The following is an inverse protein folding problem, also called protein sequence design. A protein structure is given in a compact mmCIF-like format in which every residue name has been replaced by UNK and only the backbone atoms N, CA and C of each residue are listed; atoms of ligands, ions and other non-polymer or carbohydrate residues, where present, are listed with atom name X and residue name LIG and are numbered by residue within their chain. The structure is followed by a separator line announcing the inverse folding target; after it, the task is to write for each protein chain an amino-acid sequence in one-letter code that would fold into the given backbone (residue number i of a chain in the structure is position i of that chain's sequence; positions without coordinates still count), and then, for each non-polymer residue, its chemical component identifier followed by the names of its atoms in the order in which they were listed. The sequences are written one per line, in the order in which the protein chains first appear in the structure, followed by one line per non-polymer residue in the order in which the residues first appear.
data_IF_804872723396
#
_entry.id   IF_804872723396
#
_cell.length_a   1.000
_cell.length_b   1.000
_cell.length_c   1.000
_cell.angle_alpha   90.00
_cell.angle_beta   90.00
_cell.angle_gamma   90.00
#
_symmetry.space_group_name_H-M   'P 1'
#
loop_
_entity.id
_entity.type
_entity.pdbx_description
1 polymer ?
#
# COMPACT_ATOMS: atom_id res chain seq x y z
N UNK A 1 2.94 10.49 -6.83
CA UNK A 1 2.83 9.32 -5.86
C UNK A 1 2.13 8.27 -6.56
N UNK A 2 3.27 7.16 -6.28
CA UNK A 2 2.54 5.75 -7.20
C UNK A 2 2.38 5.90 -8.58
N UNK A 3 3.12 6.63 -9.13
CA UNK A 3 2.72 6.94 -10.83
C UNK A 3 1.46 8.34 -10.55
N UNK A 4 0.93 8.45 -9.56
CA UNK A 4 -0.20 9.72 -10.16
C UNK A 4 0.49 10.69 -9.00
N UNK A 5 -0.24 11.71 -10.04
CA UNK A 5 -0.02 13.18 -9.46
C UNK A 5 -1.03 13.60 -8.48
N UNK A 6 -0.29 14.32 -7.18
CA UNK A 6 -0.57 14.61 -5.81
C UNK A 6 -0.67 16.46 -5.96
N UNK A 7 -1.47 16.75 -5.17
CA UNK A 7 -0.86 17.63 -4.39
C UNK A 7 0.37 18.54 -3.98
N UNK A 8 1.21 19.04 -4.21
CA UNK A 8 2.33 19.15 -3.69
C UNK A 8 2.19 19.55 -2.54
N UNK A 9 3.45 18.49 -1.32
CA UNK A 9 3.09 18.83 0.04
C UNK A 9 4.78 18.89 0.55
N UNK A 10 4.98 19.89 1.66
CA UNK A 10 6.29 19.53 2.16
C UNK A 10 6.33 18.55 3.26
N UNK A 11 7.53 17.54 3.53
CA UNK A 11 7.66 16.66 4.60
C UNK A 11 9.10 16.58 4.23
N UNK A 12 9.59 16.21 5.28
CA UNK A 12 11.21 15.85 6.17
C UNK A 12 11.29 14.44 6.22
N UNK A 13 9.64 13.81 6.29
CA UNK A 13 9.85 12.46 6.44
C UNK A 13 9.00 11.78 6.37
N UNK A 14 8.97 10.37 5.38
CA UNK A 14 7.62 9.56 4.91
C UNK A 14 7.99 8.27 5.40
N UNK A 15 6.96 7.44 5.42
CA UNK A 15 6.97 5.84 5.40
C UNK A 15 7.26 5.50 4.26
N UNK A 16 7.90 4.55 3.83
CA UNK A 16 7.91 4.01 2.44
C UNK A 16 8.32 2.31 2.32
N UNK A 17 7.27 1.85 2.04
CA UNK A 17 6.85 0.26 2.16
C UNK A 17 7.33 -0.33 0.92
N UNK A 18 7.47 -1.47 0.69
CA UNK A 18 7.70 -2.22 -0.61
C UNK A 18 6.41 -1.96 -1.54
N UNK A 19 7.33 -1.99 -2.84
CA UNK A 19 6.18 -1.12 -4.35
C UNK A 19 5.72 -0.12 -3.46
N UNK A 20 5.69 0.57 -2.79
CA UNK A 20 5.53 2.18 -2.84
C UNK A 20 6.39 2.71 -3.29
N UNK A 21 6.09 4.24 -4.45
CA UNK A 21 7.00 4.91 -5.08
C UNK A 21 6.48 6.54 -4.66
N UNK A 22 7.73 7.30 -4.89
CA UNK A 22 7.41 8.72 -4.54
C UNK A 22 8.22 9.54 -4.91
N UNK A 23 8.04 10.29 -6.03
CA UNK A 23 8.45 11.43 -6.62
C UNK A 23 9.24 12.78 -5.30
N UNK A 24 10.15 12.86 -5.12
CA UNK A 24 10.77 14.51 -4.22
C UNK A 24 11.36 15.29 -5.40
N UNK A 25 10.60 16.56 -5.28
CA UNK A 25 11.19 17.74 -5.24
C UNK A 25 12.66 18.30 -4.34
N UNK A 26 13.39 18.46 -4.84
CA UNK A 26 14.36 18.99 -3.65
C UNK A 26 14.83 20.31 -4.59
N UNK A 27 15.05 21.46 -3.53
CA UNK A 27 15.51 23.14 -3.70
C UNK A 27 16.87 22.19 -3.37
N UNK A 28 18.13 22.76 -4.14
CA UNK A 28 19.30 22.54 -4.42
C UNK A 28 20.26 23.55 -4.24
N UNK A 29 19.41 25.04 -4.20
CA UNK A 29 20.10 26.24 -4.47
C UNK A 29 21.58 26.37 -3.75
N UNK A 30 21.24 26.02 -2.19
CA UNK A 30 22.62 26.18 -1.79
C UNK A 30 23.41 24.90 -1.16
N UNK A 31 22.73 23.84 -1.71
CA UNK A 31 23.65 22.65 -1.15
C UNK A 31 24.72 22.09 -1.89
N UNK A 32 25.61 21.67 -1.34
CA UNK A 32 26.31 20.60 -1.28
C UNK A 32 26.61 18.70 -1.66
N UNK A 33 25.36 18.84 -1.04
CA UNK A 33 24.98 17.32 -0.37
C UNK A 33 23.50 17.56 -0.17
N UNK A 34 22.85 16.16 -0.25
CA UNK A 34 21.64 15.67 0.08
C UNK A 34 22.28 14.30 0.68
N UNK A 35 21.88 13.85 2.32
CA UNK A 35 21.92 12.66 3.28
C UNK A 35 20.57 12.17 3.03
N UNK A 36 20.23 10.78 3.14
CA UNK A 36 18.99 10.73 2.89
C UNK A 36 18.85 9.40 4.38
N UNK A 37 18.29 9.25 5.37
CA UNK A 37 18.59 8.24 6.32
C UNK A 37 17.44 7.79 6.66
N UNK A 38 17.57 6.09 6.30
CA UNK A 38 16.34 5.28 7.07
C UNK A 38 16.64 5.45 9.09
N UNK A 39 15.58 5.71 9.46
CA UNK A 39 15.12 6.04 10.87
C UNK A 39 13.92 5.59 11.64
N UNK A 40 13.47 4.48 11.04
CA UNK A 40 12.44 3.58 11.87
C UNK A 40 13.24 2.57 13.29
N UNK A 41 14.72 2.72 13.13
CA UNK A 41 15.29 2.13 14.07
C UNK A 41 16.19 2.92 15.46
N UNK A 42 16.59 2.28 16.38
CA UNK A 42 16.84 3.34 17.30
C UNK A 42 18.14 4.05 16.92
N UNK A 43 18.72 4.12 15.94
CA UNK A 43 19.72 4.66 15.28
C UNK A 43 19.27 5.52 13.65
N UNK A 44 19.43 6.19 13.87
CA UNK A 44 19.88 6.97 11.75
C UNK A 44 20.41 5.82 11.05
N UNK A 45 20.57 5.11 9.95
CA UNK A 45 21.41 4.96 9.22
C UNK A 45 21.17 5.39 7.66
N UNK A 46 22.43 5.72 7.65
CA UNK A 46 22.41 6.59 6.17
C UNK A 46 22.13 5.45 5.27
N UNK A 47 21.20 5.60 4.36
CA UNK A 47 20.46 4.83 2.92
C UNK A 47 20.78 5.30 1.76
N UNK A 48 21.43 6.79 1.77
CA UNK A 48 22.36 6.96 0.50
C UNK A 48 22.31 8.54 0.37
N UNK A 49 23.66 8.31 0.00
CA UNK A 49 23.95 10.08 -0.44
C UNK A 49 23.79 10.68 -1.68
N UNK A 50 23.51 12.17 -2.31
CA UNK A 50 23.63 12.69 -3.61
C UNK A 50 24.44 13.75 -3.13
N UNK A 51 25.52 13.96 -4.03
CA UNK A 51 26.54 14.60 -3.95
C UNK A 51 25.98 15.69 -5.42
N UNK A 52 26.02 17.16 -5.18
CA UNK A 52 25.41 18.28 -5.47
C UNK A 52 26.51 18.57 -6.55
N UNK A 53 27.00 18.15 -7.32
CA UNK A 53 27.76 18.96 -8.25
C UNK A 53 27.28 19.89 -8.47
N UNK A 54 28.18 21.35 -8.43
CA UNK A 54 27.50 22.98 -9.40
C UNK A 54 27.47 22.06 -11.03
N UNK A 55 26.05 22.36 -11.16
CA UNK A 55 26.26 22.07 -12.36
C UNK A 55 26.05 23.37 -12.74
N UNK A 56 26.78 23.43 -14.33
CA UNK A 56 26.82 24.73 -14.66
C UNK A 56 25.22 25.41 -14.83
N UNK A 57 25.48 26.49 -14.69
CA UNK A 57 24.27 27.49 -14.73
C UNK A 57 23.42 27.30 -15.60
N UNK A 58 24.01 26.89 -16.69
CA UNK A 58 22.84 26.76 -18.04
C UNK A 58 21.58 25.79 -18.06
N UNK A 59 21.60 25.00 -17.19
CA UNK A 59 21.09 23.69 -17.14
C UNK A 59 20.00 24.03 -16.26
N UNK A 60 19.75 25.02 -15.60
CA UNK A 60 18.91 24.93 -13.96
C UNK A 60 17.15 25.13 -15.25
N UNK A 61 16.43 24.67 -14.38
CA UNK A 61 14.95 24.08 -14.51
C UNK A 61 14.68 25.46 -14.58
N UNK A 62 14.46 26.50 -15.08
CA UNK A 62 13.36 27.93 -14.36
C UNK A 62 12.22 28.00 -14.56
N UNK A 63 11.98 26.63 -15.31
CA UNK A 63 10.18 26.85 -15.76
C UNK A 63 9.50 26.01 -14.08
N UNK A 64 8.20 26.21 -13.83
CA UNK A 64 7.30 25.87 -12.94
C UNK A 64 7.12 24.39 -13.51
N UNK A 65 7.50 22.85 -12.83
CA UNK A 65 7.08 21.69 -13.00
C UNK A 65 5.38 21.34 -13.36
N UNK A 66 5.02 21.71 -14.37
CA UNK A 66 3.88 21.40 -14.50
C UNK A 66 3.67 19.93 -14.67
N UNK A 67 2.90 19.74 -13.56
CA UNK A 67 2.66 17.96 -13.20
C UNK A 67 1.59 17.84 -13.94
N UNK A 68 1.14 16.95 -14.37
CA UNK A 68 -0.39 16.55 -15.16
C UNK A 68 -1.41 16.53 -14.18
N UNK A 69 -2.51 16.98 -14.50
CA UNK A 69 -3.49 17.08 -13.60
C UNK A 69 -4.04 16.20 -13.16
N UNK A 70 -4.74 16.51 -11.51
CA UNK A 70 -4.73 15.87 -10.54
C UNK A 70 -6.32 14.87 -10.83
N UNK A 71 -6.20 14.03 -10.63
CA UNK A 71 -7.63 13.37 -10.79
C UNK A 71 -8.63 13.34 -9.71
N UNK A 72 -10.15 14.41 -10.12
CA UNK A 72 -10.33 14.21 -9.08
C UNK A 72 -10.78 13.41 -8.18
N UNK A 73 -11.44 13.75 -6.75
CA UNK A 73 -12.13 12.81 -5.77
C UNK A 73 -13.14 12.82 -6.32
N UNK A 74 -13.77 11.60 -6.36
CA UNK A 74 -15.35 11.11 -7.47
C UNK A 74 -16.35 11.03 -6.19
N UNK A 75 -17.44 10.87 -6.65
CA UNK A 75 -18.29 11.08 -5.58
C UNK A 75 -18.71 10.00 -5.34
N UNK A 76 -18.49 9.50 -4.05
CA UNK A 76 -18.50 8.03 -3.24
C UNK A 76 -20.09 7.37 -2.63
N UNK A 77 -21.39 8.05 -3.53
CA UNK A 77 -22.34 7.53 -3.14
C UNK A 77 -22.53 6.13 -3.82
N UNK A 78 -23.36 5.62 -2.40
CA UNK A 78 -23.95 4.51 -2.48
C UNK A 78 -22.30 3.37 -2.85
N UNK A 79 -21.69 3.31 -1.81
CA UNK A 79 -20.69 2.11 -2.14
C UNK A 79 -20.89 1.09 -1.66
N UNK A 80 -20.43 0.30 -1.82
CA UNK A 80 -19.95 -1.25 -1.95
C UNK A 80 -18.62 -1.50 -0.92
N UNK A 81 -19.16 -1.57 0.40
CA UNK A 81 -17.92 -2.69 1.41
C UNK A 81 -17.74 -3.55 1.33
N UNK A 82 -16.61 -3.75 1.59
CA UNK A 82 -16.15 -5.22 1.19
C UNK A 82 -15.27 -5.11 2.95
N UNK A 83 -15.43 -5.95 3.33
CA UNK A 83 -14.46 -6.10 4.79
C UNK A 83 -13.14 -7.07 4.58
N UNK A 84 -11.77 -6.62 4.77
CA UNK A 84 -10.51 -7.34 4.86
C UNK A 84 -10.12 -7.57 5.89
N UNK A 85 -10.26 -8.77 6.91
CA UNK A 85 -9.15 -8.99 8.50
C UNK A 85 -8.17 -9.59 7.68
N UNK A 86 -6.64 -9.11 7.85
CA UNK A 86 -5.26 -9.95 7.46
C UNK A 86 -5.26 -10.18 9.30
N UNK A 87 -4.79 -11.34 9.21
CA UNK A 87 -4.69 -11.99 10.25
C UNK A 87 -3.18 -13.12 10.19
N UNK A 88 -2.79 -13.35 11.15
CA UNK A 88 -1.19 -14.52 11.09
C UNK A 88 -0.33 -13.75 11.37
N UNK A 89 0.88 -14.44 11.27
CA UNK A 89 2.13 -14.31 11.60
C UNK A 89 2.78 -14.40 12.64
N UNK A 90 3.92 -14.31 13.42
CA UNK A 90 4.27 -14.84 14.61
C UNK A 90 3.65 -13.62 15.51
N UNK A 91 3.18 -14.30 16.76
CA UNK A 91 2.24 -13.52 17.85
C UNK A 91 1.15 -12.67 17.10
N UNK A 92 0.60 -13.26 16.05
CA UNK A 92 -0.73 -13.00 15.52
C UNK A 92 -1.94 -13.23 16.09
N UNK A 93 -3.30 -12.91 15.83
CA UNK A 93 -4.29 -13.56 16.17
C UNK A 93 -5.27 -14.36 15.35
N UNK A 94 -4.35 -15.60 14.65
CA UNK A 94 -4.54 -16.24 13.81
C UNK A 94 -4.45 -17.90 14.51
N UNK A 95 -5.98 -18.60 15.08
CA UNK A 95 -5.91 -19.80 15.78
C UNK A 95 -5.66 -21.17 14.62
N UNK A 96 -6.98 -20.64 13.75
CA UNK A 96 -7.21 -21.11 12.50
C UNK A 96 -7.67 -20.80 11.30
N UNK A 97 -7.05 -21.53 9.87
CA UNK A 97 -7.79 -20.84 9.09
C UNK A 97 -8.67 -21.88 8.09
N UNK A 98 -8.95 -21.53 6.90
CA UNK A 98 -8.73 -22.33 6.07
C UNK A 98 -7.94 -22.47 4.88
N UNK A 99 -7.36 -23.92 4.72
CA UNK A 99 -6.66 -23.82 3.07
C UNK A 99 -7.14 -24.48 2.63
N UNK A 100 -7.36 -24.88 1.19
CA UNK A 100 -7.84 -25.52 -0.35
C UNK A 100 -9.29 -26.59 0.55
N UNK A 101 -9.95 -25.75 1.46
CA UNK A 101 -11.32 -26.22 1.74
C UNK A 101 -11.37 -26.76 3.03
N UNK A 102 -9.96 -26.87 3.66
CA UNK A 102 -10.12 -27.74 5.03
C UNK A 102 -9.65 -26.70 6.53
N UNK A 103 -10.44 -26.84 7.14
CA UNK A 103 -10.01 -25.69 8.02
C UNK A 103 -8.59 -26.62 9.09
N UNK A 104 -7.45 -25.80 9.34
CA UNK A 104 -6.13 -26.36 10.10
C UNK A 104 -5.83 -25.67 11.28
N UNK A 105 -5.33 -25.73 12.45
CA UNK A 105 -5.15 -25.00 13.24
C UNK A 105 -3.49 -24.12 12.91
N UNK A 106 -3.07 -23.07 13.18
CA UNK A 106 -1.98 -22.31 13.13
C UNK A 106 -0.69 -23.29 12.81
N UNK A 107 -0.80 -23.84 13.42
CA UNK A 107 0.61 -24.59 13.67
C UNK A 107 0.85 -25.55 12.27
N UNK A 108 -0.22 -26.32 12.11
CA UNK A 108 -0.52 -27.20 11.15
C UNK A 108 -0.30 -26.52 9.75
N UNK A 109 -0.71 -24.74 9.50
CA UNK A 109 -0.71 -24.32 8.47
C UNK A 109 0.90 -23.97 8.24
N UNK A 110 1.65 -23.25 9.80
CA UNK A 110 2.90 -23.15 9.45
C UNK A 110 3.94 -23.87 9.11
N UNK A 111 3.84 -25.40 9.36
CA UNK A 111 4.96 -26.26 9.71
C UNK A 111 4.75 -27.21 8.44
N UNK A 112 3.52 -27.43 7.97
CA UNK A 112 3.57 -28.10 7.37
C UNK A 112 3.03 -27.63 5.38
N UNK A 113 2.51 -26.57 5.56
CA UNK A 113 1.95 -26.10 4.60
C UNK A 113 2.58 -24.83 4.46
N UNK A 114 3.54 -24.33 5.20
CA UNK A 114 4.04 -22.95 4.82
C UNK A 114 3.33 -21.95 5.13
N UNK A 115 1.73 -21.89 5.43
CA UNK A 115 1.21 -20.80 5.71
C UNK A 115 1.48 -19.82 6.51
N UNK A 116 1.04 -18.81 6.74
CA UNK A 116 1.45 -17.79 8.08
C UNK A 116 0.17 -16.94 7.79
N UNK A 117 -0.43 -16.14 6.61
CA UNK A 117 -1.28 -15.32 6.70
C UNK A 117 -2.87 -15.39 6.13
N UNK A 118 -3.61 -15.30 6.76
CA UNK A 118 -4.77 -15.33 6.33
C UNK A 118 -5.75 -14.00 6.18
N UNK A 119 -6.83 -13.76 4.87
CA UNK A 119 -7.82 -12.94 4.86
C UNK A 119 -8.83 -13.35 5.32
N UNK A 120 -9.75 -13.24 6.61
CA UNK A 120 -11.17 -13.07 6.41
C UNK A 120 -11.18 -14.73 6.97
N UNK A 121 -9.95 -15.13 7.56
CA UNK A 121 -9.62 -16.90 7.98
C UNK A 121 -9.59 -17.78 6.97
N UNK A 122 -9.04 -17.40 5.82
CA UNK A 122 -8.87 -18.14 4.28
C UNK A 122 -7.45 -17.53 4.22
N UNK A 123 -6.65 -18.92 3.96
CA UNK A 123 -5.66 -18.34 3.21
C UNK A 123 -5.39 -18.30 1.88
N UNK A 124 -5.28 -17.08 1.30
CA UNK A 124 -5.14 -17.18 0.31
C UNK A 124 -3.90 -17.50 -1.25
N UNK A 125 -4.58 -17.69 -2.16
CA UNK A 125 -3.85 -18.17 -3.27
C UNK A 125 -4.12 -17.16 -4.74
N UNK A 126 -3.27 -17.04 -6.21
CA UNK A 126 -3.88 -16.04 -6.82
C UNK A 126 -5.22 -16.57 -7.35
N UNK A 127 -5.84 -17.83 -7.27
CA UNK A 127 -6.85 -18.23 -7.95
C UNK A 127 -7.98 -18.28 -6.31
N UNK A 128 -7.59 -17.36 -5.34
CA UNK A 128 -8.38 -16.80 -3.90
C UNK A 128 -9.28 -15.89 -4.50
N UNK A 129 -10.95 -15.87 -4.84
CA UNK A 129 -11.81 -14.40 -4.87
C UNK A 129 -12.16 -14.33 -3.44
N UNK A 130 -11.46 -12.79 -3.31
CA UNK A 130 -12.21 -12.05 -2.51
C UNK A 130 -13.64 -11.05 -2.73
N UNK A 131 -13.78 -11.28 -3.71
CA UNK A 131 -15.36 -10.37 -4.23
C UNK A 131 -15.21 -10.44 -5.59
N UNK A 132 -16.72 -10.44 -6.04
CA UNK A 132 -16.80 -9.89 -7.27
C UNK A 132 -17.87 -8.69 -7.31
N UNK A 133 -17.27 -7.39 -8.09
CA UNK A 133 -17.88 -6.57 -8.23
C UNK A 133 -18.45 -6.08 -9.97
N UNK A 134 -19.34 -4.79 -9.97
CA UNK A 134 -19.87 -4.80 -11.16
C UNK A 134 -18.54 -3.50 -11.85
N UNK A 135 -18.83 -3.11 -12.94
CA UNK A 135 -17.62 -2.05 -13.58
C UNK A 135 -18.56 -0.89 -13.15
N UNK A 136 -17.72 0.34 -12.84
CA UNK A 136 -18.65 1.53 -12.52
C UNK A 136 -18.86 2.01 -11.21
N UNK A 137 -18.88 1.25 -10.48
CA UNK A 137 -19.41 0.46 -9.06
C UNK A 137 -18.32 1.28 -8.07
N UNK A 138 -18.83 2.25 -6.96
CA UNK A 138 -17.62 2.49 -5.89
C UNK A 138 -17.78 1.62 -5.19
N UNK A 139 -16.00 0.94 -4.54
CA UNK A 139 -16.12 0.28 -3.75
C UNK A 139 -15.29 0.95 -2.73
N UNK A 140 -15.40 0.20 -1.19
CA UNK A 140 -14.51 0.89 0.34
C UNK A 140 -14.22 -0.49 0.47
N UNK A 141 -12.84 -0.86 0.31
CA UNK A 141 -12.23 -1.64 0.58
C UNK A 141 -11.92 -1.48 2.64
N UNK A 142 -13.02 -2.11 3.98
CA UNK A 142 -12.37 -2.11 5.20
C UNK A 142 -11.72 -3.19 5.40
N UNK A 143 -10.15 -2.73 5.51
CA UNK A 143 -8.80 -3.40 5.91
C UNK A 143 -8.29 -3.21 6.67
N UNK A 144 -8.25 -4.26 7.78
CA UNK A 144 -7.87 -4.30 9.04
C UNK A 144 -6.82 -5.38 9.41
N UNK A 145 -5.90 -4.71 9.62
CA UNK A 145 -4.28 -5.30 9.81
C UNK A 145 -4.08 -5.72 11.47
N UNK A 146 -5.36 -6.91 11.81
CA UNK A 146 -5.02 -7.74 13.12
C UNK A 146 -3.67 -8.29 13.34
N UNK A 147 -2.82 -7.95 12.88
CA UNK A 147 -1.21 -8.50 13.18
C UNK A 147 -0.51 -7.78 13.72
N UNK A 148 0.82 -8.27 14.11
CA UNK A 148 1.26 -7.68 14.65
C UNK A 148 2.69 -6.95 14.05
N UNK A 149 2.52 -7.07 12.69
CA UNK A 149 3.58 -6.54 11.55
C UNK A 149 2.88 -5.65 10.47
N UNK A 150 3.93 -5.03 10.45
CA UNK A 150 3.35 -3.68 9.41
C UNK A 150 2.83 -4.88 7.81
N UNK A 151 2.31 -3.86 6.72
CA UNK A 151 2.13 -4.97 5.69
C UNK A 151 1.75 -3.96 4.43
N UNK A 152 2.25 -4.01 3.62
CA UNK A 152 2.34 -2.78 2.62
C UNK A 152 1.15 -3.45 1.24
N UNK A 153 -0.26 -2.73 1.63
CA UNK A 153 -0.75 -3.22 0.94
C UNK A 153 -1.58 -2.87 -0.89
N UNK A 154 -1.14 -3.70 -1.43
CA UNK A 154 -1.27 -3.07 -2.91
C UNK A 154 -2.50 -4.00 -3.87
N UNK A 155 -3.43 -2.84 -4.74
CA UNK A 155 -4.50 -3.64 -5.48
C UNK A 155 -3.58 -3.35 -6.85
N UNK A 156 -4.12 -4.23 -7.50
CA UNK A 156 -3.39 -4.49 -9.15
C UNK A 156 -4.89 -3.70 -9.71
N UNK A 157 -4.11 -3.45 -11.06
CA UNK A 157 -5.17 -2.14 -12.07
C UNK A 157 -6.03 -1.20 -11.74
N UNK A 158 -5.81 -1.02 -10.44
CA UNK A 158 -6.61 0.24 -9.77
C UNK A 158 -5.62 1.28 -8.85
N UNK A 159 -6.06 2.58 -8.86
CA UNK A 159 -5.50 3.00 -7.67
C UNK A 159 -6.90 3.50 -6.85
N UNK A 160 -6.34 3.79 -5.41
CA UNK A 160 -7.93 3.99 -4.56
C UNK A 160 -7.22 5.26 -3.67
N UNK A 161 -8.24 5.70 -2.87
CA UNK A 161 -7.90 6.90 -2.45
C UNK A 161 -7.83 6.27 -0.46
N UNK A 162 -6.76 6.68 0.29
CA UNK A 162 -6.67 6.28 1.25
C UNK A 162 -6.86 7.45 2.28
N UNK A 163 -7.18 7.53 3.42
CA UNK A 163 -6.54 8.33 4.35
C UNK A 163 -5.21 8.06 5.05
N UNK A 164 -3.92 8.76 4.87
CA UNK A 164 -3.01 8.18 4.89
C UNK A 164 -2.27 9.16 6.62
N UNK A 165 -2.03 7.91 6.75
CA UNK A 165 -0.98 8.30 8.10
C UNK A 165 0.46 8.03 7.83
N UNK A 166 0.63 8.54 7.04
CA UNK A 166 2.24 8.12 6.57
C UNK A 166 3.05 9.65 5.96
N UNK A 167 2.41 10.65 6.42
CA UNK A 167 2.23 11.87 6.24
C UNK A 167 2.05 13.00 7.48
N UNK A 168 2.66 13.92 7.71
CA UNK A 168 1.95 14.68 8.99
C UNK A 168 0.95 15.26 9.05
N UNK A 169 0.01 15.63 7.33
CA UNK A 169 -1.10 15.89 6.95
C UNK A 169 -2.07 15.03 7.33
N UNK A 170 -2.47 14.61 8.03
CA UNK A 170 -3.49 13.11 8.01
C UNK A 170 -5.03 13.55 7.51
N UNK A 171 -5.50 14.44 7.35
CA UNK A 171 -6.62 14.58 6.92
C UNK A 171 -6.87 14.82 5.47
N UNK A 172 -6.00 14.27 4.69
CA UNK A 172 -6.32 14.36 3.03
C UNK A 172 -6.27 13.25 2.36
N UNK A 173 -7.31 12.44 1.94
CA UNK A 173 -7.27 11.57 1.07
C UNK A 173 -6.32 11.10 -0.35
N UNK A 174 -5.35 10.59 0.22
CA UNK A 174 -4.50 10.45 -1.20
C UNK A 174 -4.13 9.01 -1.91
N UNK A 175 -4.43 9.44 -2.87
CA UNK A 175 -4.23 8.60 -4.18
C UNK A 175 -3.19 7.51 -4.14
N UNK A 176 -3.08 6.36 -4.25
CA UNK A 176 -2.39 5.27 -4.07
C UNK A 176 -2.70 4.46 -4.62
N UNK A 177 -1.38 3.34 -5.19
CA UNK A 177 -1.57 1.69 -5.52
C UNK A 177 -1.38 0.70 -4.24
N UNK A 178 -0.56 1.64 -3.33
CA UNK A 178 0.33 0.59 -2.55
C UNK A 178 -0.01 1.39 -1.24
N UNK A 179 -0.18 0.75 0.25
CA UNK A 179 -0.63 1.73 1.40
C UNK A 179 0.27 0.44 2.24
N UNK A 180 1.61 1.10 3.06
CA UNK A 180 1.85 0.61 4.15
C UNK A 180 0.97 0.70 5.49
N UNK A 181 0.28 -0.36 5.83
CA UNK A 181 -0.52 -0.42 7.11
C UNK A 181 0.32 -0.86 8.17
N UNK A 182 -0.05 -0.34 9.07
CA UNK A 182 1.07 -0.41 10.69
C UNK A 182 0.06 -1.46 11.21
N UNK A 183 0.63 -2.46 12.33
CA UNK A 183 0.09 -3.31 12.96
C UNK A 183 -1.24 -2.65 13.81
N UNK A 184 -2.39 -3.40 13.66
CA UNK A 184 -3.40 -2.89 14.43
C UNK A 184 -4.45 -2.10 13.73
N UNK A 185 -3.74 -1.60 12.75
CA UNK A 185 -4.23 -0.22 11.39
C UNK A 185 -5.77 -0.94 11.31
N UNK A 186 -6.60 -0.06 11.04
CA UNK A 186 -8.09 0.18 10.13
C UNK A 186 -7.89 1.15 9.42
N UNK A 187 -7.85 0.81 8.12
CA UNK A 187 -8.26 1.46 6.77
C UNK A 187 -9.03 1.62 5.89
N UNK A 188 -9.65 2.30 4.61
CA UNK A 188 -10.34 2.07 4.20
C UNK A 188 -10.08 2.49 2.62
N UNK A 189 -9.86 1.69 1.64
CA UNK A 189 -9.21 2.03 0.56
C UNK A 189 -10.95 2.02 -0.48
N UNK A 190 -10.68 3.31 -1.33
CA UNK A 190 -11.87 3.76 -1.88
C UNK A 190 -11.62 4.05 -3.14
N UNK A 191 -12.08 3.34 -4.28
CA UNK A 191 -11.94 3.02 -5.54
C UNK A 191 -13.03 3.31 -6.63
N UNK A 192 -13.18 3.63 -7.76
CA UNK A 192 -14.20 3.19 -8.65
C UNK A 192 -13.49 1.72 -9.65
N UNK A 193 -14.44 1.10 -9.41
CA UNK A 193 -14.27 -0.52 -10.45
C UNK A 193 -14.36 -0.24 -11.43
N UNK A 194 -13.61 0.82 -12.14
CA UNK A 194 -14.04 0.94 -14.08
C UNK A 194 -12.82 -0.11 -14.97
N UNK A 195 -12.17 -0.68 -14.09
CA UNK A 195 -11.36 -1.30 -15.15
C UNK A 195 -11.82 -2.95 -14.97
N UNK A 196 -12.17 -3.80 -16.03
CA UNK A 196 -12.57 -4.69 -16.24
C UNK A 196 -11.64 -5.91 -16.08
N UNK A 197 -11.97 -7.21 -15.12
CA UNK A 197 -10.66 -8.19 -15.12
C UNK A 197 -10.47 -8.93 -13.39
N UNK A 198 -9.67 -9.48 -13.41
CA UNK A 198 -9.42 -10.01 -11.92
C UNK A 198 -7.88 -9.48 -11.21
N UNK A 199 -7.91 -8.61 -10.68
CA UNK A 199 -7.08 -7.25 -10.01
C UNK A 199 -6.42 -8.23 -8.50
N UNK A 200 -5.14 -8.62 -8.48
CA UNK A 200 -4.73 -8.95 -7.09
C UNK A 200 -4.76 -7.95 -6.24
N UNK A 201 -5.57 -8.13 -5.20
CA UNK A 201 -4.81 -7.84 -3.66
C UNK A 201 -4.39 -8.33 -2.79
N UNK A 202 -2.86 -7.56 -2.31
CA UNK A 202 -1.86 -8.45 -1.83
C UNK A 202 -1.34 -7.76 -1.04
N UNK A 203 -0.31 -8.45 -0.32
CA UNK A 203 0.52 -7.93 0.71
C UNK A 203 2.28 -7.58 -0.84
N UNK A 204 2.47 -6.50 -0.79
CA UNK A 204 3.76 -6.63 -1.64
C UNK A 204 5.41 -7.02 -0.65
N UNK A 205 5.34 -6.86 0.36
CA UNK A 205 6.15 -7.53 1.08
C UNK A 205 5.64 -9.44 0.29
N UNK A 206 6.79 -9.93 -0.56
CA UNK A 206 6.14 -11.05 -1.15
C UNK A 206 6.62 -11.97 -0.23
N UNK A 207 6.82 -12.81 0.17
CA UNK A 207 6.97 -14.24 1.31
C UNK A 207 5.57 -13.71 2.24
N UNK A 208 4.81 -12.48 2.39
CA UNK A 208 3.43 -12.55 2.74
C UNK A 208 2.67 -13.05 1.93
N UNK A 209 2.78 -12.71 1.11
CA UNK A 209 1.72 -12.91 -0.14
C UNK A 209 2.10 -14.39 -0.58
N UNK A 210 2.84 -14.76 -0.74
CA UNK A 210 3.50 -16.73 -0.74
C UNK A 210 3.09 -17.23 0.48
N UNK A 211 3.05 -16.67 1.37
CA UNK A 211 2.26 -17.50 2.26
C UNK A 211 1.17 -17.48 2.88
N UNK A 212 0.41 -16.68 1.81
CA UNK A 212 -1.53 -16.55 2.13
C UNK A 212 -1.63 -14.83 1.94
N UNK A 213 -1.26 -14.26 2.24
CA UNK A 213 -1.58 -12.79 2.15
C UNK A 213 -1.88 -12.51 0.57
N UNK A 214 -2.79 -12.91 0.27
CA UNK A 214 -3.24 -13.04 -1.42
C UNK A 214 -4.77 -13.11 -1.43
N UNK A 215 -5.25 -12.58 -2.79
CA UNK A 215 -6.02 -12.93 -3.31
C UNK A 215 -7.01 -12.24 -4.41
N UNK A 216 -7.78 -11.97 -5.19
CA UNK A 216 -8.36 -10.83 -6.30
C UNK A 216 -9.81 -10.40 -5.60
N UNK A 217 -9.74 -9.39 -6.58
CA UNK A 217 -11.15 -9.01 -7.09
C UNK A 217 -11.66 -8.82 -8.13
N UNK A 218 -12.62 -9.62 -8.63
CA UNK A 218 -13.28 -9.24 -10.26
C UNK A 218 -13.90 -8.20 -10.47
N UNK A 219 -13.97 -7.12 -11.30
CA UNK A 219 -14.65 -6.18 -11.96
C UNK A 219 -14.96 -7.27 -13.21
N UNK A 220 -16.68 -7.28 -13.28
CA UNK A 220 -17.76 -7.67 -13.71
C UNK A 220 -18.10 -6.62 -15.35
#
# INVERSE_FOLDING_TARGET
IDGMSVEPFIEDKFNLGPGQRIDLLIKTDDLSKIDFFEVSGKKPLSAFKLNINQINKKNIIKKDINLPSIKKIPDFKNPKILKIHMQGGAMGNLAKAYFEGVEKNFRSLAMEDKKFWAFNKEVGKYEHSLASVKKGQIIILEVWNDSRWPHSMHLHGNHFYVQSKEFSNNDKLVLRDTYLMQPGEKSKFIYLADNPGKWLFHCHMLEHAASGMIGYIEVL
#
